data_IF_581999671939
#
_entry.id   IF_581999671939
#
_cell.length_a   1.000
_cell.length_b   1.000
_cell.length_c   1.000
_cell.angle_alpha   90.00
_cell.angle_beta   90.00
_cell.angle_gamma   90.00
#
_symmetry.space_group_name_H-M   'P 1'
#
loop_
_entity.id
_entity.type
_entity.pdbx_description
1 polymer ?
#
# COMPACT_ATOMS: atom_id res chain seq x y z
N UNK A 1 -25.67 6.93 25.40
CA UNK A 1 -25.99 5.64 25.88
C UNK A 1 -24.79 5.15 25.48
N UNK A 2 -23.88 5.00 24.57
CA UNK A 2 -22.75 3.87 23.99
C UNK A 2 -21.84 4.48 23.58
N UNK A 3 -21.48 5.80 23.14
CA UNK A 3 -20.63 6.48 22.25
C UNK A 3 -19.23 5.41 21.53
N UNK A 4 -20.11 4.76 20.60
CA UNK A 4 -19.29 4.03 19.82
C UNK A 4 -18.92 3.97 18.60
N UNK A 5 -17.61 4.02 18.06
CA UNK A 5 -16.82 4.55 16.83
C UNK A 5 -17.33 2.51 16.69
N UNK A 6 -18.09 2.47 15.29
CA UNK A 6 -18.29 0.99 15.01
C UNK A 6 -18.54 1.20 13.21
N UNK A 7 -18.33 -0.06 12.42
CA UNK A 7 -18.00 0.08 11.06
C UNK A 7 -18.69 -1.35 10.81
N UNK A 8 -19.93 -1.42 9.76
CA UNK A 8 -20.04 -2.67 9.33
C UNK A 8 -19.72 -2.52 7.86
N UNK A 9 -19.32 -3.77 7.15
CA UNK A 9 -18.98 -4.37 6.09
C UNK A 9 -19.39 -5.21 4.95
N UNK A 10 -19.56 -5.47 3.78
CA UNK A 10 -20.08 -6.82 3.27
C UNK A 10 -19.20 -7.12 2.61
N UNK A 11 -18.66 -8.72 3.06
CA UNK A 11 -17.81 -9.80 3.06
C UNK A 11 -17.66 -9.91 1.58
N UNK A 12 -18.74 -9.51 0.55
CA UNK A 12 -18.72 -9.48 -0.65
C UNK A 12 -18.44 -8.26 -1.54
N UNK A 13 -17.59 -7.32 -0.83
CA UNK A 13 -17.14 -6.85 -1.39
C UNK A 13 -15.21 -6.44 -0.82
N UNK A 14 -14.62 -7.09 -2.07
CA UNK A 14 -12.96 -7.19 -1.64
C UNK A 14 -13.11 -5.49 -1.39
N UNK A 15 -11.65 -5.35 -0.46
CA UNK A 15 -11.52 -3.89 0.16
C UNK A 15 -10.26 -3.87 -1.03
N UNK A 16 -9.90 -2.76 -1.45
CA UNK A 16 -8.88 -2.17 -2.65
C UNK A 16 -8.09 -1.99 -1.89
N UNK A 17 -6.69 -2.64 -2.15
CA UNK A 17 -5.45 -2.49 -1.39
C UNK A 17 -4.01 -1.89 -2.45
N UNK A 18 -3.46 -0.93 -2.24
CA UNK A 18 -2.29 -0.60 -2.27
C UNK A 18 -1.21 -1.36 -1.75
N UNK A 19 -0.08 -1.63 -2.49
CA UNK A 19 1.03 -2.39 -1.44
C UNK A 19 1.93 -1.42 -2.07
N UNK A 20 2.52 -0.83 -0.93
CA UNK A 20 4.04 -0.12 -0.80
C UNK A 20 5.44 -0.84 -0.62
N UNK A 21 6.45 -1.16 -1.89
CA UNK A 21 7.93 -1.55 -1.68
C UNK A 21 9.17 -0.58 -1.78
N UNK A 22 9.77 -0.92 -1.43
CA UNK A 22 11.39 -0.41 -1.78
C UNK A 22 11.80 -1.20 -2.81
N UNK A 23 12.98 -2.17 -2.29
CA UNK A 23 13.87 -3.15 -3.07
C UNK A 23 13.42 -4.51 -2.55
N UNK A 24 13.48 -4.56 -1.25
CA UNK A 24 12.99 -6.06 -0.91
C UNK A 24 11.71 -6.38 -1.24
N UNK A 25 11.90 -7.76 -2.09
CA UNK A 25 10.77 -8.39 -2.77
C UNK A 25 9.78 -9.16 -1.68
N UNK A 26 10.54 -9.85 -0.69
CA UNK A 26 10.44 -10.99 0.06
C UNK A 26 8.60 -10.57 0.53
N UNK A 27 8.24 -9.47 1.05
CA UNK A 27 6.80 -8.88 1.66
C UNK A 27 6.08 -9.24 0.53
N UNK A 28 6.26 -8.07 -0.73
CA UNK A 28 5.83 -8.05 -1.64
C UNK A 28 5.50 -9.35 -2.42
N UNK A 29 6.16 -10.31 -3.20
CA UNK A 29 6.33 -12.07 -3.59
C UNK A 29 5.00 -12.42 -2.66
N UNK A 30 5.36 -12.44 -1.40
CA UNK A 30 4.43 -13.31 -0.73
C UNK A 30 2.81 -13.23 -0.81
N UNK A 31 2.59 -11.66 -0.55
CA UNK A 31 1.17 -10.78 -0.57
C UNK A 31 0.54 -11.02 -2.25
N UNK A 32 1.21 -10.99 -2.71
CA UNK A 32 1.45 -11.65 -4.10
C UNK A 32 0.86 -12.65 -4.66
N UNK A 33 1.64 -13.67 -4.38
CA UNK A 33 1.59 -14.80 -4.24
C UNK A 33 0.23 -15.48 -3.36
N UNK A 34 -0.14 -14.89 -2.63
CA UNK A 34 -1.60 -15.60 -1.42
C UNK A 34 -2.43 -15.08 -2.03
N UNK A 35 -2.43 -13.47 -2.75
CA UNK A 35 -4.01 -13.06 -3.61
C UNK A 35 -3.80 -13.85 -4.92
N UNK A 36 -2.89 -14.30 -5.93
CA UNK A 36 -2.91 -14.82 -6.93
C UNK A 36 -3.73 -16.18 -6.36
N UNK A 37 -3.67 -16.82 -5.45
CA UNK A 37 -3.42 -18.52 -5.03
C UNK A 37 -5.26 -18.30 -4.37
N UNK A 38 -5.97 -16.94 -4.11
CA UNK A 38 -7.64 -16.56 -3.97
C UNK A 38 -7.31 -16.65 -1.56
N UNK A 39 -5.93 -16.97 -1.51
CA UNK A 39 -6.02 -16.96 -0.20
C UNK A 39 -5.98 -15.59 0.43
N UNK A 40 -5.79 -14.90 -0.48
CA UNK A 40 -6.14 -13.23 0.28
C UNK A 40 -6.93 -12.63 -0.33
N UNK A 41 -8.50 -12.68 0.25
CA UNK A 41 -9.33 -11.66 -0.32
C UNK A 41 -9.84 -10.45 -0.49
N UNK A 42 -8.81 -9.65 -1.57
CA UNK A 42 -8.58 -8.29 -1.78
C UNK A 42 -8.77 -7.87 -3.07
N UNK A 43 -8.87 -7.30 -3.80
CA UNK A 43 -8.23 -6.29 -4.64
C UNK A 43 -7.11 -5.46 -4.37
N UNK A 44 -5.97 -6.28 -5.05
CA UNK A 44 -4.37 -5.33 -5.35
C UNK A 44 -4.81 -4.34 -6.56
N UNK A 45 -5.23 -3.22 -6.01
CA UNK A 45 -5.58 -2.11 -7.44
C UNK A 45 -4.02 -1.01 -7.79
N UNK A 46 -2.97 -1.14 -7.08
CA UNK A 46 -1.39 -0.89 -7.78
C UNK A 46 -0.71 -1.14 -6.28
N UNK A 47 0.51 -1.01 -7.21
CA UNK A 47 1.86 -1.16 -6.18
C UNK A 47 2.69 0.17 -6.77
N UNK A 48 3.22 0.53 -5.53
CA UNK A 48 3.85 1.92 -5.40
C UNK A 48 5.35 1.77 -4.90
N UNK A 49 6.61 2.19 -5.68
CA UNK A 49 7.59 1.74 -5.39
C UNK A 49 8.46 3.14 -5.52
N UNK A 50 9.52 3.26 -4.79
CA UNK A 50 10.43 4.36 -4.69
C UNK A 50 11.72 3.79 -5.78
N UNK A 51 11.47 2.77 -6.26
CA UNK A 51 13.22 1.98 -7.40
C UNK A 51 11.99 1.38 -8.38
N UNK A 52 12.56 1.23 -9.22
CA UNK A 52 12.08 0.24 -10.49
C UNK A 52 12.15 -1.30 -10.46
N UNK A 53 12.90 -2.18 -9.34
CA UNK A 53 13.65 -3.11 -9.67
C UNK A 53 12.74 -4.20 -9.41
N UNK A 54 10.77 -4.00 -8.58
CA UNK A 54 10.14 -5.09 -8.81
C UNK A 54 9.24 -4.98 -9.35
N UNK A 55 9.22 -4.04 -10.27
CA UNK A 55 7.65 -3.67 -11.80
C UNK A 55 7.84 -4.69 -12.53
N UNK A 56 8.45 -5.55 -13.18
CA UNK A 56 8.32 -7.17 -13.90
C UNK A 56 7.34 -8.06 -13.27
N UNK A 57 7.98 -8.55 -11.79
CA UNK A 57 7.16 -9.04 -10.50
C UNK A 57 5.68 -8.79 -10.64
N UNK A 58 5.50 -7.24 -10.62
CA UNK A 58 4.25 -6.81 -10.33
C UNK A 58 3.20 -6.97 -11.64
N UNK A 59 3.73 -6.48 -12.66
CA UNK A 59 3.44 -6.30 -14.28
C UNK A 59 2.91 -7.35 -14.60
N UNK A 60 3.70 -8.50 -14.16
CA UNK A 60 3.42 -9.97 -14.51
C UNK A 60 2.36 -10.48 -13.70
N UNK A 61 1.76 -9.94 -12.70
CA UNK A 61 -0.18 -10.12 -12.42
C UNK A 61 -0.77 -9.04 -12.91
N UNK A 62 -0.49 -8.21 -13.86
CA UNK A 62 -1.59 -7.34 -15.10
C UNK A 62 -1.93 -6.22 -13.62
N UNK A 63 -0.93 -6.23 -12.39
CA UNK A 63 -0.97 -5.08 -11.74
C UNK A 63 -0.64 -3.89 -11.50
N UNK A 64 -1.29 -2.78 -12.05
CA UNK A 64 -0.19 -1.32 -12.04
C UNK A 64 0.86 -0.69 -11.01
N UNK A 65 1.79 -0.98 -12.08
CA UNK A 65 2.97 -0.22 -11.27
C UNK A 65 3.39 1.21 -11.12
N UNK A 66 3.39 1.74 -10.28
CA UNK A 66 3.94 3.15 -9.90
C UNK A 66 5.08 3.37 -9.44
N UNK A 67 6.44 3.89 -10.51
CA UNK A 67 7.37 4.03 -9.47
C UNK A 67 7.79 5.63 -9.39
N UNK A 68 7.71 5.90 -7.97
CA UNK A 68 7.79 7.59 -7.69
C UNK A 68 9.13 7.87 -6.90
N UNK A 69 9.64 8.41 -7.50
CA UNK A 69 11.22 8.06 -6.63
C UNK A 69 10.92 9.22 -5.77
N UNK A 70 11.67 8.82 -4.66
CA UNK A 70 11.95 10.18 -2.88
C UNK A 70 13.55 10.25 -3.02
N UNK A 71 13.53 11.65 -3.56
CA UNK A 71 14.73 12.03 -2.37
C UNK A 71 14.32 13.53 -1.39
N UNK A 72 15.46 14.04 -0.94
CA UNK A 72 15.21 14.66 0.04
C UNK A 72 14.99 16.25 -0.61
N UNK A 73 14.98 16.64 -1.74
CA UNK A 73 14.16 17.83 -2.23
C UNK A 73 13.29 17.91 -2.74
N UNK A 74 12.66 16.26 -3.21
CA UNK A 74 11.53 16.59 -3.96
C UNK A 74 10.40 15.69 -3.27
N UNK A 75 10.29 15.06 -1.85
CA UNK A 75 9.69 14.55 -0.78
C UNK A 75 8.37 14.90 -0.58
N UNK A 76 8.13 16.17 -0.68
CA UNK A 76 6.66 17.03 -1.19
C UNK A 76 5.81 16.62 -1.91
N UNK A 77 6.39 16.65 -3.37
CA UNK A 77 5.64 16.50 -4.33
C UNK A 77 5.96 14.96 -4.68
N UNK A 78 6.60 14.05 -3.73
CA UNK A 78 6.34 12.56 -4.46
C UNK A 78 5.24 12.03 -3.28
N UNK A 79 5.30 12.88 -2.00
CA UNK A 79 4.15 12.22 -1.26
C UNK A 79 2.56 12.52 -1.61
N UNK A 80 2.79 14.01 -2.22
CA UNK A 80 1.13 14.76 -3.13
C UNK A 80 1.07 13.76 -4.30
N UNK A 81 1.77 13.19 -5.03
CA UNK A 81 2.00 12.04 -6.12
C UNK A 81 1.22 10.63 -5.55
N UNK A 82 1.85 10.58 -4.51
CA UNK A 82 1.49 8.88 -3.80
C UNK A 82 -0.11 9.40 -2.91
N UNK A 83 -0.80 10.34 -2.63
CA UNK A 83 -1.63 10.75 -1.88
C UNK A 83 -3.19 10.93 -3.02
N UNK A 84 -2.36 11.08 -4.40
CA UNK A 84 -3.15 11.46 -5.64
C UNK A 84 -3.92 10.06 -5.88
N UNK A 85 -2.49 9.31 -6.10
CA UNK A 85 -2.76 7.72 -6.49
C UNK A 85 -3.30 6.89 -5.46
N UNK A 86 -3.40 7.05 -4.34
CA UNK A 86 -4.73 6.80 -3.36
C UNK A 86 -5.95 6.75 -3.26
N UNK A 87 -6.06 8.01 -4.05
CA UNK A 87 -7.35 9.02 -3.85
C UNK A 87 -7.95 8.18 -5.37
N UNK A 88 -7.44 8.60 -6.62
CA UNK A 88 -7.52 7.79 -7.67
C UNK A 88 -7.97 6.18 -7.88
N UNK A 89 -7.69 5.81 -6.97
CA UNK A 89 -7.72 3.68 -7.04
C UNK A 89 -8.46 4.10 -5.98
N UNK A 90 -9.54 4.75 -5.15
CA UNK A 90 -10.00 4.47 -3.66
C UNK A 90 -9.72 3.71 -3.01
N UNK A 91 -8.60 4.15 -2.36
CA UNK A 91 -7.98 3.09 -1.43
C UNK A 91 -8.46 2.70 -0.32
N UNK A 92 -8.73 1.34 0.27
CA UNK A 92 -9.27 1.12 1.50
C UNK A 92 -8.45 1.00 2.25
N UNK A 93 -6.74 0.03 1.90
CA UNK A 93 -6.26 0.16 3.23
C UNK A 93 -4.43 -0.19 2.12
N UNK A 94 -3.64 0.59 2.79
CA UNK A 94 -2.09 0.28 2.37
C UNK A 94 -1.70 -0.31 3.48
N UNK A 95 -0.53 -1.07 2.33
CA UNK A 95 0.48 -2.09 3.16
C UNK A 95 1.72 -1.73 2.58
N UNK A 96 2.66 -1.84 3.64
CA UNK A 96 4.37 -0.65 3.41
C UNK A 96 4.63 -2.01 3.67
N UNK A 97 4.89 -2.85 2.38
CA UNK A 97 5.83 -4.39 2.11
C UNK A 97 6.99 -3.53 2.32
N UNK A 98 7.65 -3.53 3.61
CA UNK A 98 8.88 -3.13 3.46
C UNK A 98 9.33 -1.79 2.42
N UNK A 99 8.21 -1.20 2.86
CA UNK A 99 8.63 0.10 2.42
C UNK A 99 9.63 1.24 3.20
N UNK A 100 10.65 1.53 3.05
CA UNK A 100 11.65 2.30 3.24
C UNK A 100 12.04 3.54 3.95
N UNK A 101 11.07 4.43 2.94
CA UNK A 101 10.63 6.11 3.35
C UNK A 101 9.90 6.35 4.50
N UNK A 102 9.99 6.97 5.15
CA UNK A 102 9.01 7.28 6.76
C UNK A 102 7.90 8.65 5.82
N UNK A 103 6.83 8.08 6.11
CA UNK A 103 5.52 8.53 5.37
C UNK A 103 5.37 9.80 6.70
N UNK A 104 4.72 10.92 5.74
CA UNK A 104 4.50 12.27 6.43
C UNK A 104 3.27 12.18 7.26
N UNK A 105 3.73 13.23 8.10
CA UNK A 105 2.53 13.10 9.43
C UNK A 105 1.05 13.13 8.94
N UNK A 106 1.03 13.84 7.88
CA UNK A 106 -0.18 14.09 7.61
C UNK A 106 -0.72 13.13 6.47
N UNK A 107 0.15 12.67 6.09
CA UNK A 107 -0.83 11.34 5.34
C UNK A 107 -1.04 10.43 5.99
N UNK A 108 -0.29 10.36 7.35
CA UNK A 108 -0.53 8.61 8.53
C UNK A 108 -2.03 9.42 9.24
N UNK A 109 -2.39 10.58 9.32
CA UNK A 109 -3.07 11.41 9.87
C UNK A 109 -4.35 11.18 8.93
N UNK A 110 -4.45 11.61 7.71
CA UNK A 110 -5.61 11.16 6.74
C UNK A 110 -6.13 9.87 6.23
N UNK A 111 -5.21 8.90 6.10
CA UNK A 111 -5.08 7.54 6.57
C UNK A 111 -4.95 6.61 7.68
N UNK A 112 -5.54 7.32 8.97
CA UNK A 112 -5.44 6.62 10.11
C UNK A 112 -6.22 5.58 9.97
N UNK A 113 -5.47 4.18 10.85
CA UNK A 113 -6.61 2.82 10.51
C UNK A 113 -7.01 2.25 9.42
N UNK A 114 -5.86 2.51 8.63
CA UNK A 114 -6.02 2.35 6.96
C UNK A 114 -4.40 1.92 6.49
N UNK A 115 -3.61 2.50 7.24
CA UNK A 115 -2.08 1.97 7.03
C UNK A 115 -1.39 0.63 7.84
N UNK A 116 -1.02 -0.37 6.99
CA UNK A 116 -0.27 -1.31 8.04
C UNK A 116 1.14 -1.64 7.54
N UNK A 117 2.24 -1.86 8.60
CA UNK A 117 3.62 -1.63 8.10
C UNK A 117 3.64 -2.68 8.42
N UNK A 118 5.03 -3.96 8.32
CA UNK A 118 5.66 -4.43 8.52
C UNK A 118 7.40 -3.90 8.87
N UNK A 119 7.76 -4.45 9.90
CA UNK A 119 9.01 -4.14 10.46
C UNK A 119 9.40 -5.63 10.93
N UNK A 120 10.54 -5.73 10.72
CA UNK A 120 11.38 -6.79 10.74
C UNK A 120 12.20 -6.93 12.24
N UNK A 121 11.83 -6.40 12.75
CA UNK A 121 12.31 -6.80 14.79
C UNK A 121 11.25 -6.88 15.39
N UNK A 122 11.07 -7.35 16.48
CA UNK A 122 9.77 -6.89 17.48
C UNK A 122 10.17 -5.84 18.04
N UNK A 123 8.80 -5.26 18.37
CA UNK A 123 8.60 -4.07 19.09
C UNK A 123 8.24 -4.08 20.84
#
# INVERSE_FOLDING_TARGET
EFNMNWHIADSARPKRVILMCSKESHCLADLLHRWHSKELNCEIVAVISNHDDLRRMVEWHEIPYHHVPVSKENKAEAFAHIDELFQQYETDVVVLARYMQILPAELCGKYSGKVINIHHSFL
#
